data_IF_148219696182
#
_entry.id   IF_148219696182
#
_cell.length_a   1.000
_cell.length_b   1.000
_cell.length_c   1.000
_cell.angle_alpha   90.00
_cell.angle_beta   90.00
_cell.angle_gamma   90.00
#
_symmetry.space_group_name_H-M   'P 1'
#
loop_
_entity.id
_entity.type
_entity.pdbx_description
1 polymer ?
#
# COMPACT_ATOMS: atom_id res chain seq x y z
N UNK A 1 -15.72 14.14 6.30
CA UNK A 1 -14.54 14.78 6.85
C UNK A 1 -13.33 15.39 5.55
N UNK A 2 -12.51 16.18 5.99
CA UNK A 2 -11.77 17.12 5.46
C UNK A 2 -10.30 17.21 5.40
N UNK A 3 -9.57 17.03 4.49
CA UNK A 3 -7.80 16.62 4.02
C UNK A 3 -7.29 18.00 4.58
N UNK A 4 -6.15 17.54 5.64
CA UNK A 4 -5.49 18.83 6.04
C UNK A 4 -4.67 18.92 5.01
N UNK A 5 -4.14 18.46 3.96
CA UNK A 5 -3.31 19.04 3.20
C UNK A 5 -4.06 19.77 2.34
N UNK A 6 -2.90 21.04 1.79
CA UNK A 6 -3.31 22.18 1.20
C UNK A 6 -3.37 21.60 -0.17
N UNK A 7 -3.94 22.13 -1.39
CA UNK A 7 -4.30 21.87 -2.77
C UNK A 7 -2.77 22.05 -3.12
N UNK A 8 -2.20 23.25 -3.22
CA UNK A 8 -0.99 23.56 -3.36
C UNK A 8 0.28 22.82 -3.18
N UNK A 9 -0.13 22.00 -1.65
CA UNK A 9 1.16 21.17 -1.10
C UNK A 9 0.73 19.76 -2.08
N UNK A 10 0.30 19.53 -2.09
CA UNK A 10 -0.09 18.04 -2.69
C UNK A 10 0.46 18.21 -4.36
N UNK A 11 -0.21 19.51 -4.97
CA UNK A 11 0.23 19.99 -6.44
C UNK A 11 2.00 19.94 -6.30
N UNK A 12 2.62 20.43 -5.70
CA UNK A 12 4.41 20.22 -5.28
C UNK A 12 4.51 18.88 -5.27
N UNK A 13 3.93 18.22 -4.13
CA UNK A 13 4.11 17.19 -4.01
C UNK A 13 4.51 15.81 -5.25
N UNK A 14 3.38 15.72 -6.23
CA UNK A 14 3.07 15.58 -7.23
C UNK A 14 4.11 15.85 -8.00
N UNK A 15 4.00 16.79 -8.49
CA UNK A 15 5.39 17.68 -9.11
C UNK A 15 6.92 16.94 -8.87
N UNK A 16 6.99 16.82 -7.52
CA UNK A 16 8.24 15.90 -7.13
C UNK A 16 8.32 15.01 -7.22
N UNK A 17 7.61 14.12 -6.86
CA UNK A 17 7.30 12.77 -7.84
C UNK A 17 7.36 12.36 -8.71
N UNK A 18 6.56 13.21 -9.71
CA UNK A 18 6.65 13.24 -11.13
C UNK A 18 8.18 13.29 -11.73
N UNK A 19 8.82 13.98 -11.05
CA UNK A 19 10.71 14.80 -11.29
C UNK A 19 11.24 13.51 -10.83
N UNK A 20 11.06 12.88 -9.90
CA UNK A 20 12.05 11.61 -9.28
C UNK A 20 11.41 10.38 -10.34
N UNK A 21 10.28 10.13 -10.37
CA UNK A 21 9.90 8.94 -11.11
C UNK A 21 10.73 9.35 -12.68
N UNK A 22 10.13 10.10 -13.34
CA UNK A 22 10.98 10.81 -14.54
C UNK A 22 12.34 10.23 -14.80
N UNK A 23 13.20 10.73 -13.99
CA UNK A 23 14.92 10.62 -13.34
C UNK A 23 15.00 9.11 -13.37
N UNK A 24 14.41 8.04 -12.07
CA UNK A 24 14.41 7.21 -12.21
C UNK A 24 13.69 6.40 -13.65
N UNK A 25 13.44 6.82 -14.25
CA UNK A 25 12.89 6.00 -15.76
C UNK A 25 13.88 6.36 -16.64
N UNK A 26 14.38 7.55 -16.89
CA UNK A 26 16.02 7.93 -17.56
C UNK A 26 16.69 6.11 -17.78
N UNK A 27 16.89 5.84 -19.22
CA UNK A 27 17.33 4.90 -19.54
C UNK A 27 19.00 4.70 -18.99
N UNK A 28 19.20 3.84 -17.70
CA UNK A 28 20.38 3.59 -17.49
C UNK A 28 21.51 3.61 -18.68
N UNK A 29 22.40 4.34 -18.80
CA UNK A 29 23.42 4.38 -19.94
C UNK A 29 24.23 3.85 -20.54
N UNK A 30 24.07 2.71 -18.98
CA UNK A 30 25.31 1.74 -19.10
C UNK A 30 24.45 -0.01 -18.40
N UNK A 31 23.08 -0.44 -18.59
CA UNK A 31 23.06 -1.72 -18.47
C UNK A 31 22.72 -2.47 -19.81
N UNK A 32 23.76 -2.79 -20.60
CA UNK A 32 23.17 -4.19 -21.36
C UNK A 32 22.74 -4.87 -20.37
N UNK A 33 21.47 -5.83 -20.91
CA UNK A 33 20.64 -6.29 -20.36
C UNK A 33 21.30 -7.99 -20.08
N UNK A 34 21.72 -8.01 -19.01
CA UNK A 34 21.84 -9.65 -18.66
C UNK A 34 21.70 -10.70 -19.46
N UNK A 35 22.04 -11.07 -20.60
CA UNK A 35 21.66 -12.18 -21.03
C UNK A 35 22.28 -13.34 -20.43
N UNK A 36 21.28 -14.05 -19.17
CA UNK A 36 21.49 -15.30 -18.16
C UNK A 36 21.58 -16.00 -19.27
N UNK A 37 22.30 -16.25 -19.99
CA UNK A 37 22.26 -17.29 -21.50
C UNK A 37 22.50 -18.86 -21.09
N UNK A 38 22.51 -19.01 -19.86
CA UNK A 38 22.53 -20.46 -19.18
C UNK A 38 22.02 -20.28 -17.96
N UNK A 39 20.86 -20.38 -18.05
CA UNK A 39 19.67 -20.87 -17.00
C UNK A 39 19.38 -22.43 -16.79
N UNK A 40 20.29 -23.08 -16.10
CA UNK A 40 20.03 -24.63 -15.62
C UNK A 40 18.75 -25.17 -15.27
N UNK A 41 17.96 -25.93 -15.94
CA UNK A 41 16.88 -26.26 -15.85
C UNK A 41 16.59 -26.18 -13.82
N UNK A 42 17.37 -26.89 -13.43
CA UNK A 42 16.83 -26.74 -11.70
C UNK A 42 16.78 -25.56 -11.24
N UNK A 43 17.48 -24.23 -12.24
CA UNK A 43 17.51 -23.01 -11.40
C UNK A 43 16.09 -22.26 -11.47
N UNK A 44 16.10 -22.62 -12.53
CA UNK A 44 14.53 -22.26 -13.72
C UNK A 44 13.82 -22.19 -12.39
N UNK A 45 13.13 -23.96 -12.28
CA UNK A 45 12.04 -24.04 -11.65
C UNK A 45 11.78 -23.73 -10.40
N UNK A 46 13.30 -23.45 -9.58
CA UNK A 46 13.44 -23.33 -8.35
C UNK A 46 12.71 -21.30 -8.06
N UNK A 47 12.95 -20.75 -9.22
CA UNK A 47 13.12 -19.23 -9.65
C UNK A 47 11.32 -19.54 -9.85
N UNK A 48 10.57 -20.08 -10.32
CA UNK A 48 9.42 -19.81 -10.46
C UNK A 48 8.68 -20.74 -9.87
N UNK A 49 9.01 -21.47 -8.47
CA UNK A 49 8.30 -21.62 -7.06
C UNK A 49 8.62 -20.69 -6.53
N UNK A 50 10.10 -19.67 -6.04
CA UNK A 50 10.15 -18.44 -5.70
C UNK A 50 9.36 -17.35 -6.19
N UNK A 51 9.04 -17.16 -7.30
CA UNK A 51 7.89 -16.10 -8.36
C UNK A 51 6.44 -16.60 -7.49
N UNK A 52 6.22 -17.95 -7.33
CA UNK A 52 5.22 -18.21 -7.00
C UNK A 52 4.31 -17.78 -5.74
N UNK A 53 5.81 -17.78 -5.14
CA UNK A 53 5.67 -17.71 -2.85
C UNK A 53 5.26 -16.07 -3.39
N UNK A 54 6.53 -15.18 -4.02
CA UNK A 54 6.22 -13.44 -3.75
C UNK A 54 4.61 -13.22 -4.10
N UNK A 55 4.22 -13.74 -5.00
CA UNK A 55 2.81 -13.37 -5.47
C UNK A 55 1.88 -13.46 -4.40
N UNK A 56 2.01 -15.05 -4.02
CA UNK A 56 1.13 -15.27 -2.90
C UNK A 56 1.35 -14.27 -2.05
N UNK A 57 2.53 -14.44 -1.43
CA UNK A 57 2.71 -13.16 -0.44
C UNK A 57 2.21 -12.11 -0.64
N UNK A 58 2.54 -11.51 -2.13
CA UNK A 58 2.23 -10.31 -2.42
C UNK A 58 0.22 -9.60 -2.38
N UNK A 59 -0.29 -10.82 -2.48
CA UNK A 59 -1.96 -10.85 -2.18
C UNK A 59 -2.01 -10.83 -1.22
N UNK A 60 -1.44 -11.99 -0.11
CA UNK A 60 -1.48 -12.19 1.21
C UNK A 60 -1.65 -10.84 2.30
N UNK A 61 -0.34 -10.24 1.54
CA UNK A 61 -0.03 -9.15 2.62
C UNK A 61 -1.07 -7.66 2.27
N UNK A 62 -1.58 -8.18 1.08
CA UNK A 62 -2.56 -7.09 0.84
C UNK A 62 -4.39 -7.10 0.93
N UNK A 63 -4.40 -8.39 1.48
CA UNK A 63 -5.76 -8.59 2.08
C UNK A 63 -5.34 -8.36 3.65
N UNK A 64 -4.26 -8.51 4.22
CA UNK A 64 -3.85 -8.10 5.61
C UNK A 64 -3.91 -6.44 5.53
N UNK A 65 -3.15 -6.10 4.52
CA UNK A 65 -3.05 -4.33 4.42
C UNK A 65 -5.12 -3.66 4.75
N UNK A 66 -5.48 -4.67 3.95
CA UNK A 66 -7.16 -4.10 4.01
C UNK A 66 -8.09 -4.14 5.45
N UNK A 67 -7.68 -5.21 5.87
CA UNK A 67 -8.14 -5.76 6.60
C UNK A 67 -7.66 -4.79 8.23
N UNK A 68 -6.46 -4.54 8.19
CA UNK A 68 -5.71 -3.46 9.22
C UNK A 68 -6.60 -2.10 9.26
N UNK A 69 -6.79 -1.84 7.57
CA UNK A 69 -7.31 -0.54 7.16
C UNK A 69 -9.06 -0.84 7.78
N UNK A 70 -9.51 -1.50 7.62
CA UNK A 70 -10.69 -1.81 7.97
C UNK A 70 -11.28 -1.88 9.60
N UNK A 71 -10.25 -2.64 10.33
CA UNK A 71 -10.05 -2.72 11.74
C UNK A 71 -10.00 -1.34 12.04
N UNK A 72 -9.05 -0.45 11.77
CA UNK A 72 -9.03 1.38 11.94
C UNK A 72 -9.98 1.98 11.72
N UNK A 73 -10.71 1.21 10.74
CA UNK A 73 -12.24 2.18 10.42
C UNK A 73 -13.53 1.90 11.60
N UNK A 74 -13.22 0.46 11.63
CA UNK A 74 -14.76 0.18 12.27
C UNK A 74 -14.23 0.40 14.29
N UNK A 75 -13.34 0.08 14.35
CA UNK A 75 -12.85 0.31 16.28
C UNK A 75 -12.98 1.96 15.98
N UNK A 76 -11.96 2.94 15.14
CA UNK A 76 -11.69 4.14 15.94
C UNK A 76 -12.41 5.32 14.70
N UNK A 77 -12.70 4.91 13.82
CA UNK A 77 -13.54 5.99 12.48
C UNK A 77 -15.22 5.97 12.90
N UNK A 78 -15.80 4.90 12.88
CA UNK A 78 -17.21 4.73 13.00
C UNK A 78 -17.43 5.40 14.65
N UNK A 79 -17.06 4.58 15.64
CA UNK A 79 -17.24 5.42 17.07
C UNK A 79 -17.19 7.17 16.99
N UNK A 80 -16.23 7.49 16.44
CA UNK A 80 -16.08 8.58 16.36
C UNK A 80 -17.05 9.49 15.71
N UNK A 81 -17.53 8.93 14.02
CA UNK A 81 -18.47 9.23 13.74
C UNK A 81 -19.91 9.06 14.16
N UNK A 82 -20.34 8.19 15.03
CA UNK A 82 -21.21 7.62 15.38
C UNK A 82 -21.61 9.21 16.87
N UNK A 83 -20.43 9.55 18.06
CA UNK A 83 -20.30 10.51 18.32
C UNK A 83 -20.71 12.20 18.17
N UNK A 84 -19.85 12.24 16.89
CA UNK A 84 -20.41 13.59 16.60
C UNK A 84 -21.76 13.88 16.06
N UNK A 85 -22.21 12.30 15.59
CA UNK A 85 -23.94 12.88 14.73
C UNK A 85 -25.19 12.33 16.55
N UNK A 86 -24.37 12.30 17.70
CA UNK A 86 -25.03 12.06 19.27
C UNK A 86 -24.62 13.97 19.46
N UNK A 87 -23.91 14.36 18.72
CA UNK A 87 -23.65 15.93 19.78
C UNK A 87 -22.39 15.37 21.12
N UNK A 88 -21.89 14.49 21.08
CA UNK A 88 -21.07 14.24 22.46
C UNK A 88 -20.24 15.39 22.49
N UNK A 89 -20.23 16.21 23.30
CA UNK A 89 -19.48 17.94 23.61
C UNK A 89 -18.13 17.30 23.62
N UNK A 90 -17.75 15.81 23.36
CA UNK A 90 -16.06 15.86 24.04
C UNK A 90 -15.04 15.16 21.97
N UNK A 91 -16.22 14.83 21.06
CA UNK A 91 -15.58 14.49 19.90
C UNK A 91 -15.80 16.00 19.17
N UNK A 92 -14.35 16.36 18.64
CA UNK A 92 -14.98 17.54 17.67
C UNK A 92 -14.65 17.10 16.16
N UNK A 93 -14.93 17.95 15.41
CA UNK A 93 -15.34 17.90 13.82
C UNK A 93 -13.64 17.35 13.63
N UNK A 94 -12.98 17.80 13.83
CA UNK A 94 -11.23 17.91 13.68
C UNK A 94 -10.82 16.32 13.63
N UNK A 95 -11.19 15.50 14.61
CA UNK A 95 -11.22 13.93 15.18
C UNK A 95 -11.20 13.09 14.04
N UNK A 96 -12.44 13.09 13.14
CA UNK A 96 -12.90 12.75 12.28
C UNK A 96 -12.06 12.81 10.90
N UNK A 97 -11.51 13.99 10.75
CA UNK A 97 -10.42 14.67 9.85
C UNK A 97 -9.21 13.65 9.85
N UNK A 98 -8.51 13.10 10.87
CA UNK A 98 -7.52 11.93 11.15
C UNK A 98 -7.57 10.70 9.95
N UNK A 99 -8.61 10.51 9.78
CA UNK A 99 -9.08 8.99 8.88
C UNK A 99 -9.74 9.52 7.04
N UNK A 100 -9.17 11.18 7.23
CA UNK A 100 -9.51 11.63 5.65
C UNK A 100 -8.98 10.81 4.43
N UNK A 101 -8.00 10.26 4.31
CA UNK A 101 -7.36 9.63 3.35
C UNK A 101 -7.95 7.54 3.75
N UNK A 102 -8.45 7.34 4.54
CA UNK A 102 -8.46 6.01 5.32
C UNK A 102 -9.20 5.38 3.82
N UNK A 103 -10.83 6.10 3.33
CA UNK A 103 -11.71 5.30 2.27
C UNK A 103 -10.85 5.43 1.14
N UNK A 104 -10.03 5.99 0.63
CA UNK A 104 -9.45 6.12 -0.48
C UNK A 104 -8.26 5.14 -0.78
N UNK A 105 -7.40 5.05 0.81
CA UNK A 105 -6.46 3.54 1.01
C UNK A 105 -7.49 2.41 0.44
N UNK A 106 -9.01 2.12 1.47
CA UNK A 106 -9.30 1.15 1.52
C UNK A 106 -9.75 0.55 -0.04
N UNK A 107 -10.45 1.71 -0.86
CA UNK A 107 -10.90 1.78 -2.45
C UNK A 107 -9.52 1.27 -3.24
N UNK A 108 -8.07 2.06 -2.55
CA UNK A 108 -7.07 1.08 -3.85
C UNK A 108 -6.88 -0.07 -3.23
N UNK A 109 -6.50 -0.52 -2.33
CA UNK A 109 -6.40 -1.99 -1.96
C UNK A 109 -7.23 -2.93 -2.51
N UNK A 110 -8.61 -2.75 -2.05
CA UNK A 110 -9.68 -3.34 -2.81
C UNK A 110 -9.59 -3.65 -3.80
N UNK A 111 -9.68 -2.22 -4.69
CA UNK A 111 -9.15 -2.42 -6.37
C UNK A 111 -7.95 -3.30 -6.90
N UNK A 112 -6.32 -3.30 -5.84
CA UNK A 112 -5.89 -4.21 -6.36
C UNK A 112 -6.12 -5.39 -5.86
N UNK A 113 -6.25 -5.46 -4.65
CA UNK A 113 -7.33 -7.16 -4.04
C UNK A 113 -8.09 -7.57 -5.60
N UNK A 114 -9.47 -7.53 -6.42
CA UNK A 114 -9.87 -7.29 -7.00
C UNK A 114 -9.38 -7.50 -8.40
N UNK A 115 -8.58 -6.80 -8.84
CA UNK A 115 -7.31 -7.07 -10.06
C UNK A 115 -6.80 -8.19 -10.48
N UNK A 116 -6.07 -8.34 -9.00
CA UNK A 116 -5.35 -9.48 -9.19
C UNK A 116 -6.43 -11.00 -9.03
N UNK A 117 -7.72 -10.93 -8.12
CA UNK A 117 -8.11 -12.18 -8.00
C UNK A 117 -9.25 -12.43 -9.71
N UNK A 118 -9.52 -11.07 -10.29
CA UNK A 118 -9.53 -11.35 -11.74
C UNK A 118 -8.89 -12.42 -12.58
N UNK A 119 -7.46 -11.91 -12.42
CA UNK A 119 -6.29 -12.07 -13.33
C UNK A 119 -6.15 -13.77 -12.95
N UNK A 120 -6.35 -13.99 -11.71
CA UNK A 120 -6.29 -15.48 -11.63
C UNK A 120 -7.21 -16.59 -11.58
N UNK A 121 -8.96 -15.67 -11.75
CA UNK A 121 -9.85 -16.21 -12.43
C UNK A 121 -9.71 -16.74 -13.83
N UNK A 122 -9.12 -15.78 -14.60
CA UNK A 122 -9.23 -15.22 -15.70
C UNK A 122 -8.27 -16.71 -16.65
N UNK A 123 -6.95 -16.71 -15.76
CA UNK A 123 -6.10 -17.75 -15.81
C UNK A 123 -6.41 -19.38 -15.42
N UNK A 124 -7.41 -19.58 -14.64
CA UNK A 124 -8.16 -20.97 -14.17
C UNK A 124 -8.88 -21.21 -15.56
N UNK A 125 -9.17 -20.34 -16.23
CA UNK A 125 -10.70 -20.54 -17.51
C UNK A 125 -10.08 -20.71 -18.42
N UNK A 126 -9.10 -20.55 -18.45
CA UNK A 126 -8.06 -21.18 -19.87
C UNK A 126 -7.15 -22.15 -19.82
N UNK A 127 -6.94 -22.45 -18.52
CA UNK A 127 -5.78 -23.66 -18.19
C UNK A 127 -6.60 -24.78 -18.02
N UNK A 128 -7.83 -25.18 -17.85
CA UNK A 128 -9.24 -26.52 -17.86
C UNK A 128 -8.78 -27.11 -16.57
N UNK A 129 -7.69 -27.09 -15.98
CA UNK A 129 -7.55 -27.87 -14.46
C UNK A 129 -8.27 -27.71 -13.56
N UNK A 130 -8.88 -28.32 -12.70
CA UNK A 130 -9.15 -28.23 -11.71
C UNK A 130 -8.52 -28.53 -10.75
N UNK A 131 -7.33 -27.83 -10.70
CA UNK A 131 -6.89 -27.23 -9.20
C UNK A 131 -7.01 -26.78 -8.44
N UNK A 132 -7.48 -26.91 -7.22
CA UNK A 132 -7.68 -26.09 -6.01
C UNK A 132 -6.27 -25.59 -5.55
N UNK A 133 -5.49 -25.72 -6.15
CA UNK A 133 -3.79 -24.97 -5.53
C UNK A 133 -3.31 -23.66 -6.61
N UNK A 134 -3.88 -22.34 -5.91
CA UNK A 134 -3.12 -21.43 -6.83
C UNK A 134 -2.08 -21.13 -7.66
N UNK A 135 -2.58 -20.91 -9.39
CA UNK A 135 -1.96 -21.02 -10.32
C UNK A 135 -1.37 -19.93 -10.21
N UNK A 136 -0.69 -19.37 -9.79
CA UNK A 136 -0.16 -18.24 -9.94
C UNK A 136 1.08 -17.52 -10.33
N UNK A 137 1.70 -18.29 -11.35
CA UNK A 137 3.15 -18.21 -12.05
C UNK A 137 3.24 -17.51 -12.77
N UNK A 138 1.97 -16.88 -13.63
CA UNK A 138 2.27 -16.27 -14.59
C UNK A 138 0.91 -14.97 -14.86
N UNK A 139 0.50 -14.80 -13.02
CA UNK A 139 0.23 -13.13 -12.99
C UNK A 139 0.77 -12.15 -13.18
N UNK A 140 0.44 -11.27 -13.95
CA UNK A 140 1.35 -10.09 -14.07
C UNK A 140 0.91 -8.72 -13.33
N UNK A 141 1.55 -8.85 -12.25
CA UNK A 141 1.63 -7.93 -11.20
C UNK A 141 2.07 -6.67 -11.14
N UNK A 142 3.13 -6.56 -12.50
CA UNK A 142 3.69 -5.17 -12.78
C UNK A 142 3.03 -4.79 -13.80
N UNK A 143 2.32 -5.52 -14.86
CA UNK A 143 1.18 -4.25 -15.49
C UNK A 143 0.12 -3.73 -14.49
N UNK A 144 -0.64 -4.60 -13.29
CA UNK A 144 -1.65 -4.19 -12.58
C UNK A 144 -0.97 -2.86 -11.50
N UNK A 145 0.08 -3.05 -10.97
CA UNK A 145 0.71 -2.32 -10.70
C UNK A 145 0.78 -0.69 -11.11
N UNK A 146 1.15 -0.78 -12.63
CA UNK A 146 1.53 0.21 -13.32
C UNK A 146 0.33 1.00 -13.39
N UNK A 147 -0.86 0.37 -14.13
CA UNK A 147 -1.90 1.01 -14.42
C UNK A 147 -2.61 1.68 -13.69
N UNK A 148 -2.56 1.03 -11.72
CA UNK A 148 -2.42 1.52 -10.72
C UNK A 148 -1.95 2.80 -10.13
N UNK A 149 -0.82 3.32 -11.31
CA UNK A 149 0.23 4.07 -10.82
C UNK A 149 -0.17 5.37 -10.16
N UNK A 150 -1.34 6.05 -10.72
CA UNK A 150 -2.19 7.23 -10.61
C UNK A 150 -3.15 7.05 -9.26
N UNK A 151 -3.47 6.25 -8.79
CA UNK A 151 -4.69 5.90 -7.78
C UNK A 151 -3.54 6.01 -6.38
N UNK A 152 -1.94 5.50 -6.27
CA UNK A 152 -1.17 5.83 -5.59
C UNK A 152 -0.74 6.98 -4.79
N UNK A 153 -1.25 8.27 -5.58
CA UNK A 153 -1.12 9.88 -5.12
C UNK A 153 -1.93 9.59 -3.73
N UNK A 154 -2.55 8.08 -3.00
CA UNK A 154 -2.87 8.20 -1.55
C UNK A 154 -2.18 8.44 -0.31
N UNK A 155 -0.81 7.52 -0.90
CA UNK A 155 -0.07 6.98 0.05
C UNK A 155 0.56 8.22 0.39
N UNK A 156 0.82 9.50 -0.96
CA UNK A 156 1.45 10.68 -0.52
C UNK A 156 0.76 11.59 0.28
N UNK A 157 -0.59 11.64 -0.13
CA UNK A 157 -1.42 12.40 0.57
C UNK A 157 -1.78 12.15 1.98
N UNK A 158 -1.24 10.37 2.51
CA UNK A 158 -1.02 10.41 3.96
C UNK A 158 0.29 10.66 4.54
N UNK A 159 1.42 10.72 3.82
CA UNK A 159 2.68 11.23 3.96
C UNK A 159 2.62 13.23 3.88
N UNK A 160 1.83 13.66 3.73
CA UNK A 160 1.64 15.13 4.24
C UNK A 160 1.02 15.18 5.40
N UNK A 161 -0.37 14.18 4.99
CA UNK A 161 -0.97 14.90 6.42
C UNK A 161 -0.52 14.07 7.62
N UNK A 162 0.83 13.17 7.85
CA UNK A 162 1.19 12.62 8.62
C UNK A 162 1.51 13.34 9.50
N UNK A 163 2.02 14.21 9.65
CA UNK A 163 3.01 14.96 10.54
C UNK A 163 1.52 15.85 11.62
N UNK A 164 0.97 16.81 10.95
CA UNK A 164 -0.41 17.37 11.62
C UNK A 164 -1.04 16.30 12.49
N UNK A 165 -0.89 14.91 11.85
CA UNK A 165 -2.03 13.78 12.80
C UNK A 165 -1.33 13.82 13.93
N UNK A 166 0.13 13.66 13.56
CA UNK A 166 0.75 13.20 14.91
C UNK A 166 1.03 13.91 15.79
N UNK A 167 0.89 15.09 15.29
CA UNK A 167 0.72 16.47 16.90
C UNK A 167 -0.24 16.72 17.10
N UNK A 168 -1.78 15.71 16.36
CA UNK A 168 -2.96 16.18 17.19
C UNK A 168 -2.95 14.73 17.67
N UNK A 169 -2.50 13.67 17.82
CA UNK A 169 -2.58 12.44 18.59
C UNK A 169 -1.61 13.25 20.00
N UNK A 170 -0.71 13.69 19.59
CA UNK A 170 0.24 13.52 20.92
C UNK A 170 -0.29 14.90 22.03
N UNK A 171 -1.20 15.93 21.52
CA UNK A 171 -2.08 16.55 22.05
C UNK A 171 -3.29 15.90 22.78
N UNK A 172 -3.73 15.17 22.22
CA UNK A 172 -4.90 14.55 22.79
C UNK A 172 -4.80 13.36 23.75
N UNK A 173 -3.02 12.68 23.31
CA UNK A 173 -2.98 11.93 24.71
C UNK A 173 -2.61 12.81 26.05
N UNK A 174 -2.36 13.78 26.17
CA UNK A 174 -2.47 14.65 27.42
C UNK A 174 -3.98 15.00 27.96
N UNK A 175 -4.76 14.49 27.20
CA UNK A 175 -6.37 14.81 27.03
C UNK A 175 -7.22 13.80 27.81
N UNK A 176 -7.22 13.86 29.03
CA UNK A 176 -8.02 12.90 30.30
C UNK A 176 -9.14 11.59 29.68
N UNK A 177 -9.78 12.27 28.67
CA UNK A 177 -10.76 11.97 27.72
C UNK A 177 -10.40 10.63 26.60
N UNK A 178 -9.11 10.90 26.28
CA UNK A 178 -8.74 10.32 25.23
C UNK A 178 -8.57 9.02 26.02
N UNK A 179 -7.69 9.22 26.89
CA UNK A 179 -7.16 7.73 27.81
C UNK A 179 -8.28 7.19 28.45
N UNK A 180 -9.44 7.61 28.80
CA UNK A 180 -10.43 7.05 29.11
C UNK A 180 -11.04 5.91 28.16
N UNK A 181 -10.88 7.11 26.85
CA UNK A 181 -11.39 6.02 25.09
C UNK A 181 -10.55 4.89 25.30
N UNK A 182 -9.12 4.94 25.30
CA UNK A 182 -8.30 4.15 24.88
C UNK A 182 -8.51 2.61 25.95
N UNK A 183 -8.77 3.17 27.67
CA UNK A 183 -9.13 2.60 28.30
C UNK A 183 -10.64 1.48 28.00
N UNK A 184 -11.60 2.43 27.56
CA UNK A 184 -12.39 1.34 27.09
C UNK A 184 -12.25 0.79 25.87
N UNK A 185 -11.24 0.73 24.80
CA UNK A 185 -10.78 -0.03 23.60
C UNK A 185 -10.35 -0.80 24.36
N UNK A 186 -9.02 -0.86 25.12
CA UNK A 186 -7.86 -1.85 25.56
C UNK A 186 -9.01 -2.84 26.61
N UNK A 187 -10.06 -2.44 26.92
CA UNK A 187 -11.15 -3.57 27.36
C UNK A 187 -11.32 -5.06 26.72
N UNK A 188 -11.59 -4.45 25.44
CA UNK A 188 -12.04 -5.38 24.20
C UNK A 188 -10.60 -6.35 23.89
N UNK A 189 -10.72 -7.44 23.90
CA UNK A 189 -9.48 -8.76 23.67
C UNK A 189 -9.28 -7.94 21.67
N UNK A 190 -9.90 -7.75 20.95
CA UNK A 190 -9.77 -7.63 19.68
C UNK A 190 -8.84 -6.59 19.65
N UNK A 191 -8.91 -5.56 20.66
CA UNK A 191 -8.34 -3.82 20.41
C UNK A 191 -6.92 -3.91 21.01
N UNK A 192 -6.28 -4.50 22.33
CA UNK A 192 -5.12 -4.25 22.79
C UNK A 192 -3.69 -4.28 22.50
N UNK A 193 -3.39 -4.36 21.37
CA UNK A 193 -2.34 -4.08 20.85
C UNK A 193 -2.08 -2.67 19.44
N UNK A 194 -3.63 -2.65 18.46
CA UNK A 194 -3.77 -1.48 18.22
C UNK A 194 -4.12 -0.21 18.26
N UNK A 195 -3.50 0.86 17.73
CA UNK A 195 -2.70 2.47 18.17
C UNK A 195 -3.12 3.15 16.89
N UNK A 196 -3.93 4.35 17.48
CA UNK A 196 -3.77 5.47 15.85
C UNK A 196 -2.55 5.60 15.33
N UNK A 197 -1.55 5.56 15.80
CA UNK A 197 -0.14 5.54 15.81
C UNK A 197 0.36 4.72 14.57
N UNK A 198 0.03 2.98 15.10
CA UNK A 198 -0.18 2.35 14.24
C UNK A 198 -0.90 2.69 12.86
N UNK A 199 -1.99 3.22 13.10
CA UNK A 199 -2.63 3.65 11.71
C UNK A 199 -1.77 4.15 11.31
N UNK A 200 -1.57 4.98 11.51
CA UNK A 200 -0.38 6.08 10.81
C UNK A 200 0.69 5.83 9.50
N UNK A 201 1.12 4.51 10.74
CA UNK A 201 2.46 4.44 10.48
C UNK A 201 2.20 3.22 8.54
N UNK A 202 0.95 2.84 8.73
CA UNK A 202 0.76 1.34 7.92
C UNK A 202 0.91 2.07 6.53
N UNK A 203 0.41 2.96 5.76
CA UNK A 203 0.39 3.56 4.62
C UNK A 203 2.09 3.84 3.97
N UNK A 204 2.90 4.34 5.03
CA UNK A 204 4.19 4.22 5.03
C UNK A 204 5.05 3.27 4.79
N UNK A 205 4.75 1.50 5.65
CA UNK A 205 5.37 0.88 5.59
C UNK A 205 4.52 -0.04 4.88
N UNK A 206 3.63 -0.27 3.77
CA UNK A 206 3.14 -0.45 3.06
C UNK A 206 3.72 -0.34 1.42
N UNK A 207 3.90 0.84 1.12
CA UNK A 207 4.54 1.58 -0.05
C UNK A 207 6.43 0.62 -0.11
N UNK A 208 6.40 0.80 1.13
CA UNK A 208 7.82 0.12 1.58
C UNK A 208 8.56 -1.38 1.02
N UNK A 209 7.51 -2.04 1.86
CA UNK A 209 6.76 -3.46 1.35
C UNK A 209 6.71 -3.76 -0.19
N UNK A 210 6.28 -2.91 -0.85
CA UNK A 210 5.50 -3.31 -2.11
C UNK A 210 7.09 -2.94 -3.07
N UNK A 211 7.61 -2.05 -2.69
CA UNK A 211 9.64 -1.91 -2.96
C UNK A 211 10.43 -3.09 -2.97
N UNK A 212 10.34 -3.47 -1.89
CA UNK A 212 10.97 -5.14 -1.47
C UNK A 212 10.39 -6.35 -2.45
N UNK A 213 8.56 -6.50 -2.52
CA UNK A 213 8.43 -7.55 -2.97
C UNK A 213 8.83 -7.52 -4.57
N UNK A 214 8.18 -5.92 -5.39
CA UNK A 214 8.75 -6.13 -6.56
C UNK A 214 10.25 -6.27 -6.90
N UNK A 215 11.62 -6.13 -5.98
CA UNK A 215 12.28 -6.20 -6.03
C UNK A 215 12.90 -7.41 -6.15
N UNK A 216 12.12 -8.40 -5.07
CA UNK A 216 12.47 -9.64 -5.34
C UNK A 216 11.70 -10.77 -6.30
N UNK A 217 10.57 -9.99 -6.88
CA UNK A 217 9.97 -10.35 -8.15
C UNK A 217 10.89 -9.88 -9.33
N UNK A 218 11.15 -8.83 -9.16
CA UNK A 218 12.12 -8.91 -10.35
C UNK A 218 13.42 -10.00 -10.98
N UNK A 219 13.99 -9.79 -9.43
CA UNK A 219 15.25 -11.10 -9.41
C UNK A 219 14.91 -12.70 -10.13
N UNK A 220 13.40 -12.85 -9.77
CA UNK A 220 13.31 -13.84 -10.22
C UNK A 220 12.18 -14.40 -11.32
N UNK A 221 12.59 -13.52 -11.47
CA UNK A 221 11.84 -12.99 -13.20
C UNK A 221 12.81 -13.24 -14.44
N UNK A 222 12.20 -13.80 -15.57
CA UNK A 222 13.39 -13.84 -16.85
C UNK A 222 12.84 -12.70 -17.63
N UNK A 223 14.25 -11.97 -18.08
CA UNK A 223 13.48 -10.92 -19.19
C UNK A 223 12.82 -11.08 -20.24
N UNK A 224 12.52 -12.28 -20.63
CA UNK A 224 11.95 -12.74 -21.74
C UNK A 224 10.56 -12.54 -20.94
N UNK A 225 10.12 -12.94 -20.14
CA UNK A 225 8.51 -12.58 -19.31
C UNK A 225 7.92 -11.42 -19.68
N UNK A 226 6.54 -11.18 -20.12
CA UNK A 226 6.15 -10.39 -20.52
C UNK A 226 5.84 -9.05 -19.48
N UNK A 227 6.32 -9.25 -18.14
CA UNK A 227 5.58 -9.01 -16.87
C UNK A 227 6.83 -8.04 -16.51
N UNK A 228 8.17 -8.68 -17.23
CA UNK A 228 9.60 -7.98 -16.83
C UNK A 228 9.40 -6.85 -16.60
N UNK A 229 9.44 -5.97 -17.57
CA UNK A 229 9.91 -4.66 -18.07
C UNK A 229 8.71 -4.04 -17.09
N UNK A 230 7.33 -4.12 -16.83
CA UNK A 230 6.07 -3.66 -16.03
C UNK A 230 6.73 -3.74 -14.62
N UNK A 231 7.36 -4.93 -14.50
CA UNK A 231 7.39 -4.62 -12.93
C UNK A 231 8.74 -4.17 -12.71
N UNK A 232 9.76 -3.64 -13.44
CA UNK A 232 10.71 -2.95 -13.34
C UNK A 232 10.57 -1.15 -13.29
N UNK A 233 9.38 -0.97 -14.12
CA UNK A 233 8.92 0.22 -14.38
C UNK A 233 7.89 0.51 -12.67
N UNK A 234 6.78 -0.62 -12.23
CA UNK A 234 6.22 -0.70 -10.83
C UNK A 234 7.27 -0.57 -9.98
N UNK A 235 8.34 -0.97 -10.23
CA UNK A 235 9.27 -1.01 -8.78
C UNK A 235 9.98 0.63 -9.07
N UNK A 236 9.90 1.20 -10.21
CA UNK A 236 10.30 2.72 -10.11
C UNK A 236 9.31 3.85 -9.75
N UNK A 237 8.20 3.25 -10.20
CA UNK A 237 7.05 4.10 -9.40
C UNK A 237 7.13 3.96 -8.13
N UNK A 238 7.00 2.98 -7.45
CA UNK A 238 7.21 2.75 -5.64
C UNK A 238 8.02 3.06 -4.95
N UNK A 239 9.61 3.32 -5.70
CA UNK A 239 10.49 3.66 -5.06
C UNK A 239 10.74 4.58 -4.91
N UNK A 240 10.27 5.65 -6.52
CA UNK A 240 10.35 7.11 -6.01
C UNK A 240 9.39 7.87 -5.18
N UNK A 241 8.15 7.23 -5.48
CA UNK A 241 7.00 7.09 -4.38
C UNK A 241 7.29 7.81 -2.59
N UNK A 242 7.84 6.26 -2.21
CA UNK A 242 8.45 5.92 -0.88
C UNK A 242 9.63 7.30 -1.00
N UNK A 243 10.41 7.48 -1.53
CA UNK A 243 11.29 8.87 -1.39
C UNK A 243 11.15 10.09 -1.25
N UNK A 244 9.93 10.38 -2.20
CA UNK A 244 8.78 11.84 -2.61
C UNK A 244 8.19 11.62 -1.09
N UNK A 245 7.65 10.73 -0.29
CA UNK A 245 6.93 10.52 1.19
C UNK A 245 7.65 10.89 1.81
N UNK A 246 8.98 10.09 1.87
CA UNK A 246 9.81 10.61 3.27
C UNK A 246 10.40 12.27 2.68
N UNK A 247 10.88 13.01 1.95
CA UNK A 247 11.04 14.11 1.41
C UNK A 247 9.77 15.15 2.02
N UNK A 248 9.04 14.64 1.93
CA UNK A 248 7.43 15.26 2.32
C UNK A 248 7.30 15.49 4.24
N UNK A 249 7.74 14.32 4.37
CA UNK A 249 7.37 14.57 6.08
C UNK A 249 8.80 14.78 6.48
N UNK A 250 9.77 15.61 5.46
CA UNK A 250 10.97 16.80 6.20
C UNK A 250 10.47 18.33 6.53
#
# INVERSE_FOLDING_TARGET
MKRRCNPKQELKALSLWQQELTKALEPDRYTLPKIDVDMISDKRERYSQTRKFILREFYTTEVNFWNQLNYAKVMFCDPLVNALERNIPLVKPTDIDLFANLEDLMKFSLTLIYRLRKLELEQRSKDGSRSNVWPISDINVGSVLRDMAELMVVFLRCALDYRANRELIDKKHQHKVYTVYKEKLALRKETRQFTFEDYLIIPIQRITRYGLLLADLEKHTEASHPDYEDIRISRKIVQSLASTMNLVQK
#
